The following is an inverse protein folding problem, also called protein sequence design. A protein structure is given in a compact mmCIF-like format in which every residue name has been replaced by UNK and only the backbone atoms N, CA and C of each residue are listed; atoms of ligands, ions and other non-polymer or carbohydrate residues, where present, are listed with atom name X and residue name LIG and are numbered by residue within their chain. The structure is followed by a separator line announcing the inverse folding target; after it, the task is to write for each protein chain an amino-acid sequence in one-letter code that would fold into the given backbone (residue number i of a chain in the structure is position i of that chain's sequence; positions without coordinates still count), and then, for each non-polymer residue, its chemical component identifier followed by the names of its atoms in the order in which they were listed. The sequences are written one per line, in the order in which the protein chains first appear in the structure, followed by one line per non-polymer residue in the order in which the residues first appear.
data_IF_551414177590
#
_entry.id   IF_551414177590
#
_cell.length_a   1.000
_cell.length_b   1.000
_cell.length_c   1.000
_cell.angle_alpha   90.00
_cell.angle_beta   90.00
_cell.angle_gamma   90.00
#
_symmetry.space_group_name_H-M   'P 1'
#
loop_
_entity.id
_entity.type
_entity.pdbx_description
1 polymer ?
#
# COMPACT_ATOMS: atom_id res chain seq x y z
N UNK A 1 -14.24 -19.86 15.57
CA UNK A 1 -13.71 -19.19 15.06
C UNK A 1 -14.16 -18.21 14.35
N UNK A 2 -14.07 -16.70 14.55
CA UNK A 2 -14.05 -15.79 13.37
C UNK A 2 -13.02 -15.51 12.74
N UNK A 3 -12.72 -15.40 11.51
CA UNK A 3 -11.53 -14.93 10.75
C UNK A 3 -12.26 -13.92 9.70
N UNK A 4 -11.68 -12.13 10.02
CA UNK A 4 -11.84 -11.10 9.27
C UNK A 4 -10.97 -10.79 8.41
N UNK A 5 -11.76 -11.15 7.10
CA UNK A 5 -10.88 -10.83 5.89
C UNK A 5 -9.75 -11.86 5.29
N UNK A 6 -11.11 -12.06 3.58
CA UNK A 6 -10.27 -13.40 3.04
C UNK A 6 -9.05 -12.92 2.13
N UNK A 7 -8.44 -12.12 2.55
CA UNK A 7 -7.17 -12.25 1.54
C UNK A 7 -6.25 -13.21 1.99
N UNK A 8 -5.00 -13.02 0.99
CA UNK A 8 -4.01 -14.48 1.26
C UNK A 8 -3.62 -14.80 2.62
N UNK A 9 -4.02 -13.90 3.50
CA UNK A 9 -3.05 -14.59 5.16
C UNK A 9 -4.45 -14.85 5.74
N UNK A 10 -5.77 -14.20 5.96
CA UNK A 10 -6.95 -14.60 6.18
C UNK A 10 -7.49 -16.35 5.47
N UNK A 11 -7.14 -16.54 4.22
CA UNK A 11 -7.83 -17.66 3.85
C UNK A 11 -6.28 -18.76 4.00
N UNK A 12 -5.27 -18.62 4.74
CA UNK A 12 -4.10 -19.44 4.89
C UNK A 12 -4.48 -20.20 6.21
N UNK A 13 -4.83 -18.80 7.53
CA UNK A 13 -5.29 -19.35 8.49
C UNK A 13 -6.62 -20.02 8.89
N UNK A 14 -7.35 -19.56 7.73
CA UNK A 14 -8.74 -20.36 7.28
C UNK A 14 -8.41 -21.78 7.04
N UNK A 15 -7.41 -22.49 5.77
CA UNK A 15 -7.12 -23.53 5.36
C UNK A 15 -6.81 -24.53 7.12
N UNK A 16 -5.56 -23.76 7.69
CA UNK A 16 -5.02 -24.56 8.94
C UNK A 16 -5.79 -24.88 9.72
N UNK A 17 -6.94 -23.60 10.41
CA UNK A 17 -7.77 -24.05 11.11
C UNK A 17 -8.62 -25.43 11.06
N UNK A 18 -9.08 -25.06 9.51
CA UNK A 18 -10.54 -26.19 9.34
C UNK A 18 -9.94 -27.39 9.38
N UNK A 19 -8.25 -27.61 8.81
CA UNK A 19 -7.42 -28.78 8.91
C UNK A 19 -7.35 -29.40 10.59
N UNK A 20 -6.62 -28.88 11.23
CA UNK A 20 -6.96 -28.80 12.91
C UNK A 20 -8.39 -29.06 13.12
N UNK A 21 -9.32 -29.01 12.58
CA UNK A 21 -10.79 -29.65 13.12
C UNK A 21 -11.22 -28.26 14.08
N UNK A 22 -11.15 -27.19 13.83
CA UNK A 22 -11.93 -26.19 14.03
C UNK A 22 -12.86 -25.72 13.37
N UNK A 23 -14.01 -25.58 14.29
CA UNK A 23 -15.47 -24.88 13.48
C UNK A 23 -14.69 -23.48 13.47
N UNK A 24 -14.11 -23.09 12.13
CA UNK A 24 -13.82 -21.50 12.01
C UNK A 24 -14.77 -20.87 10.77
N UNK A 25 -15.10 -19.98 10.55
CA UNK A 25 -15.68 -19.06 9.11
C UNK A 25 -14.96 -17.96 9.48
N UNK A 26 -14.89 -17.96 7.23
CA UNK A 26 -14.26 -16.39 7.39
C UNK A 26 -14.52 -15.67 6.45
N UNK A 27 -14.76 -14.46 7.00
CA UNK A 27 -15.39 -13.56 6.41
C UNK A 27 -15.20 -12.43 5.28
N UNK A 28 -15.59 -12.42 4.32
CA UNK A 28 -15.23 -11.42 3.31
C UNK A 28 -15.12 -11.75 1.51
N UNK A 29 -14.99 -11.46 0.82
CA UNK A 29 -14.75 -11.65 -0.70
C UNK A 29 -13.11 -12.17 -0.87
N UNK A 30 -12.75 -13.29 -1.30
CA UNK A 30 -11.77 -13.65 -1.41
C UNK A 30 -10.87 -12.89 -2.42
N UNK A 31 -9.99 -12.22 -2.02
CA UNK A 31 -8.79 -11.63 -3.19
C UNK A 31 -9.15 -10.19 -3.19
N UNK A 32 -10.48 -9.59 -2.49
CA UNK A 32 -10.79 -8.08 -2.96
C UNK A 32 -9.98 -7.19 -3.10
N UNK A 33 -9.60 -6.78 -1.89
CA UNK A 33 -8.40 -6.00 -2.00
C UNK A 33 -7.30 -5.91 -3.32
N UNK A 34 -6.79 -7.22 -3.71
CA UNK A 34 -5.49 -7.74 -4.55
C UNK A 34 -6.39 -7.24 -6.12
N UNK A 35 -7.99 -7.57 -6.17
CA UNK A 35 -8.83 -7.53 -7.45
C UNK A 35 -9.11 -6.38 -7.73
N UNK A 36 -9.35 -5.34 -6.49
CA UNK A 36 -10.10 -4.01 -6.97
C UNK A 36 -8.81 -3.00 -6.38
N UNK A 37 -7.94 -3.23 -5.94
CA UNK A 37 -6.90 -2.07 -5.55
C UNK A 37 -5.44 -2.10 -6.03
N UNK A 38 -5.05 -3.39 -6.86
CA UNK A 38 -4.00 -3.72 -7.30
C UNK A 38 -3.84 -2.81 -9.00
N UNK A 39 -3.28 -2.33 -9.30
CA UNK A 39 -3.18 -1.81 -11.08
C UNK A 39 -3.02 -3.18 -12.11
N UNK A 40 -4.39 -2.72 -13.10
CA UNK A 40 -4.04 -4.01 -13.93
C UNK A 40 -2.99 -3.57 -14.73
N UNK A 41 -1.90 -4.81 -14.87
CA UNK A 41 -1.30 -5.43 -14.94
C UNK A 41 0.54 -5.22 -14.80
N UNK A 42 -0.25 -5.19 -13.10
CA UNK A 42 1.11 -5.17 -11.96
C UNK A 42 1.72 -6.77 -12.12
N UNK A 43 3.10 -6.24 -11.81
CA UNK A 43 3.83 -7.60 -11.59
C UNK A 43 4.38 -7.79 -10.01
N UNK A 44 3.91 -8.67 -9.13
CA UNK A 44 4.06 -9.45 -8.06
C UNK A 44 6.01 -8.71 -8.01
N UNK A 45 6.19 -8.51 -7.00
CA UNK A 45 7.48 -8.31 -6.18
C UNK A 45 8.19 -9.22 -6.14
N UNK A 46 7.79 -10.07 -5.36
CA UNK A 46 7.87 -11.88 -4.69
C UNK A 46 7.86 -12.49 -5.85
N UNK A 47 9.08 -13.50 -5.47
CA UNK A 47 9.48 -14.44 -6.44
C UNK A 47 8.08 -15.67 -6.01
N UNK A 48 8.04 -16.33 -7.64
CA UNK A 48 7.05 -17.61 -7.49
C UNK A 48 6.47 -18.22 -6.39
N UNK A 49 7.45 -18.62 -5.80
CA UNK A 49 7.70 -19.68 -4.48
C UNK A 49 6.93 -18.91 -3.28
N UNK A 50 7.47 -17.46 -3.54
CA UNK A 50 7.58 -16.39 -2.15
C UNK A 50 5.52 -16.36 -2.30
N UNK A 51 4.95 -16.51 -3.00
CA UNK A 51 3.42 -16.27 -3.15
C UNK A 51 2.38 -17.13 -3.33
N UNK A 52 3.25 -18.75 -2.30
CA UNK A 52 2.12 -19.30 -2.51
C UNK A 52 1.19 -18.91 -0.91
N UNK A 53 0.38 -19.31 -1.29
CA UNK A 53 -0.59 -19.62 0.18
C UNK A 53 -0.38 -20.78 1.08
N UNK A 54 -1.00 -20.46 2.22
CA UNK A 54 -0.31 -21.27 3.31
C UNK A 54 -1.54 -22.28 3.73
N UNK A 55 -0.93 -23.90 4.04
CA UNK A 55 -1.93 -24.81 3.57
C UNK A 55 -0.97 -26.07 4.85
N UNK A 56 -1.76 -26.69 5.35
CA UNK A 56 -0.88 -27.52 5.88
C UNK A 56 -0.28 -28.64 5.55
N UNK A 57 -0.47 -29.08 4.48
CA UNK A 57 0.50 -30.37 3.80
C UNK A 57 1.17 -29.55 2.37
N UNK A 58 1.05 -28.07 2.35
CA UNK A 58 1.27 -27.60 1.31
C UNK A 58 0.96 -27.53 -0.54
N UNK A 59 0.05 -28.53 -0.47
CA UNK A 59 -0.74 -29.06 -1.25
C UNK A 59 -1.13 -27.96 -2.77
N UNK A 60 -1.15 -26.58 -2.10
CA UNK A 60 -2.22 -25.88 -2.73
C UNK A 60 -1.08 -24.63 -3.30
N UNK A 61 0.17 -24.64 -3.17
CA UNK A 61 0.37 -23.17 -3.96
C UNK A 61 0.53 -23.11 -4.52
N UNK A 62 1.05 -22.06 -5.33
CA UNK A 62 0.98 -21.18 -6.54
C UNK A 62 1.51 -22.17 -8.03
N UNK A 63 2.33 -23.02 -7.81
CA UNK A 63 3.15 -24.17 -8.59
C UNK A 63 2.03 -25.24 -8.83
N UNK A 64 1.33 -25.59 -8.00
CA UNK A 64 0.04 -26.26 -8.09
C UNK A 64 -0.77 -25.67 -8.88
N UNK A 65 -1.03 -24.35 -9.05
CA UNK A 65 -1.83 -23.79 -9.91
C UNK A 65 -1.46 -23.44 -11.48
N UNK A 66 -0.32 -22.80 -11.15
CA UNK A 66 0.38 -23.16 -12.25
C UNK A 66 1.81 -22.92 -12.25
N UNK A 67 2.65 -23.83 -12.86
CA UNK A 67 4.11 -23.86 -12.75
C UNK A 67 5.15 -21.99 -13.39
N UNK A 68 5.68 -21.82 -12.71
CA UNK A 68 6.70 -20.78 -13.00
C UNK A 68 7.95 -21.11 -12.84
N UNK A 69 8.39 -21.24 -13.72
CA UNK A 69 10.24 -21.00 -13.54
C UNK A 69 11.15 -19.73 -12.35
N UNK A 70 11.70 -19.84 -12.31
CA UNK A 70 12.49 -19.17 -11.32
C UNK A 70 12.93 -17.41 -11.75
N UNK A 71 12.34 -16.61 -11.03
CA UNK A 71 12.78 -15.31 -11.33
C UNK A 71 11.38 -14.78 -12.52
N UNK A 72 10.60 -15.77 -12.73
CA UNK A 72 9.27 -15.22 -13.97
C UNK A 72 8.41 -14.59 -12.98
N UNK A 73 8.65 -12.96 -13.15
CA UNK A 73 7.39 -12.25 -13.00
C UNK A 73 5.75 -13.49 -12.82
N UNK A 74 5.08 -12.77 -11.50
CA UNK A 74 4.06 -13.16 -11.20
C UNK A 74 3.04 -11.84 -11.70
N UNK A 75 2.05 -12.25 -12.99
CA UNK A 75 0.90 -10.56 -13.12
C UNK A 75 0.01 -11.00 -11.94
N UNK A 76 -0.56 -9.84 -11.74
CA UNK A 76 -1.39 -9.71 -10.09
C UNK A 76 -2.78 -10.53 -10.53
N UNK A 77 -3.51 -10.67 -11.67
CA UNK A 77 -4.30 -10.84 -12.13
C UNK A 77 -4.27 -12.53 -12.24
N UNK A 78 -2.93 -13.21 -12.09
CA UNK A 78 -2.87 -14.78 -12.33
C UNK A 78 -2.75 -14.87 -10.70
N UNK A 79 -2.32 -13.40 -9.48
CA UNK A 79 -2.01 -13.98 -7.83
C UNK A 79 -3.37 -14.00 -7.42
N UNK A 80 -4.75 -13.14 -8.13
CA UNK A 80 -5.78 -13.45 -7.47
C UNK A 80 -7.02 -14.20 -8.06
N UNK A 81 -6.27 -15.37 -9.02
CA UNK A 81 -6.88 -16.37 -9.72
C UNK A 81 -6.48 -17.55 -8.81
N UNK A 82 -5.39 -17.54 -8.36
CA UNK A 82 -4.85 -18.14 -7.72
C UNK A 82 -5.30 -18.68 -6.28
N UNK A 83 -5.73 -17.45 -5.19
CA UNK A 83 -6.44 -16.88 -4.14
C UNK A 83 -7.87 -17.42 -4.30
N UNK A 84 -8.65 -17.48 -5.34
CA UNK A 84 -9.73 -17.74 -5.55
C UNK A 84 -9.66 -18.98 -5.83
N UNK A 85 -8.91 -19.58 -6.64
CA UNK A 85 -8.50 -21.13 -6.78
C UNK A 85 -8.25 -22.22 -5.53
N UNK A 86 -7.24 -21.49 -4.28
CA UNK A 86 -7.11 -21.89 -3.40
C UNK A 86 -7.63 -21.87 -2.54
N UNK A 87 -8.66 -20.51 -2.10
CA UNK A 87 -10.15 -20.82 -1.63
C UNK A 87 -11.36 -21.71 -1.84
N UNK A 88 -11.38 -22.42 -3.24
CA UNK A 88 -12.26 -23.15 -3.10
C UNK A 88 -11.82 -24.02 -3.39
N UNK A 89 -10.65 -24.89 -2.71
CA UNK A 89 -9.88 -25.92 -2.71
C UNK A 89 -10.00 -26.29 -0.94
N UNK A 90 -9.97 -25.09 -0.16
CA UNK A 90 -9.06 -25.18 1.26
C UNK A 90 -10.72 -24.42 1.72
N UNK A 91 -10.95 -23.40 1.80
CA UNK A 91 -12.55 -22.80 2.84
C UNK A 91 -13.49 -22.65 2.47
N UNK A 92 -13.82 -23.19 0.98
CA UNK A 92 -15.03 -22.55 0.49
C UNK A 92 -16.46 -23.12 1.47
N UNK A 93 -16.69 -24.16 2.48
CA UNK A 93 -17.46 -24.58 2.77
C UNK A 93 -17.74 -23.56 4.23
N UNK A 94 -16.74 -22.88 4.62
CA UNK A 94 -16.30 -21.87 5.73
C UNK A 94 -16.90 -20.55 5.51
N UNK A 95 -16.69 -19.92 3.75
CA UNK A 95 -16.63 -18.83 3.57
C UNK A 95 -17.69 -18.23 3.70
N UNK A 96 -17.80 -17.08 4.03
CA UNK A 96 -18.98 -15.97 3.78
C UNK A 96 -18.74 -14.71 3.34
N UNK A 97 -18.85 -14.21 2.22
CA UNK A 97 -18.97 -13.31 1.59
C UNK A 97 -19.40 -11.70 2.34
N UNK A 98 -19.80 -12.32 3.41
CA UNK A 98 -20.39 -10.71 4.06
C UNK A 98 -19.04 -9.91 4.77
N UNK A 99 -19.29 -8.41 4.71
CA UNK A 99 -18.36 -7.66 5.11
C UNK A 99 -18.69 -7.35 6.40
N UNK A 100 -17.12 -7.22 7.48
CA UNK A 100 -17.92 -7.35 8.93
C UNK A 100 -17.29 -5.86 9.28
N UNK A 101 -18.19 -5.01 9.40
CA UNK A 101 -18.38 -3.91 9.99
C UNK A 101 -17.35 -3.27 11.17
N UNK A 102 -17.51 -4.59 12.31
CA UNK A 102 -17.35 -4.25 13.92
C UNK A 102 -17.23 -5.84 14.35
N UNK A 103 -15.92 -5.64 15.16
CA UNK A 103 -15.86 -6.52 16.37
C UNK A 103 -16.01 -6.10 18.08
N UNK A 104 -17.00 -6.15 18.69
CA UNK A 104 -16.93 -6.31 19.96
C UNK A 104 -17.51 -7.13 20.84
N UNK A 105 -17.21 -6.55 22.19
CA UNK A 105 -17.43 -8.11 22.90
C UNK A 105 -19.13 -8.14 23.56
N UNK A 106 -19.20 -8.96 23.28
CA UNK A 106 -20.70 -9.65 23.79
C UNK A 106 -20.67 -10.68 24.88
N UNK A 107 -21.31 -10.60 26.37
CA UNK A 107 -20.99 -11.73 27.21
C UNK A 107 -20.00 -13.25 27.21
N UNK A 108 -19.04 -12.41 27.18
CA UNK A 108 -17.46 -12.72 27.00
C UNK A 108 -17.18 -13.55 26.35
N UNK A 109 -17.86 -13.27 24.89
CA UNK A 109 -17.06 -13.75 23.60
C UNK A 109 -16.94 -12.18 22.58
N UNK A 110 -16.67 -12.81 21.73
CA UNK A 110 -16.49 -11.66 20.69
C UNK A 110 -18.11 -11.39 19.82
N UNK A 111 -18.44 -10.42 19.53
CA UNK A 111 -19.47 -10.51 18.45
C UNK A 111 -18.94 -9.24 17.15
N UNK A 112 -19.29 -10.31 16.36
CA UNK A 112 -18.68 -9.61 15.17
C UNK A 112 -19.92 -9.56 14.53
N UNK A 113 -20.23 -7.72 13.96
CA UNK A 113 -20.80 -7.46 13.04
C UNK A 113 -21.05 -7.87 11.66
N UNK A 114 -22.23 -7.92 10.92
CA UNK A 114 -22.08 -7.79 9.84
C UNK A 114 -22.59 -6.56 9.00
N UNK A 115 -22.58 -6.23 8.21
CA UNK A 115 -22.92 -5.50 7.05
C UNK A 115 -24.48 -5.26 6.53
N UNK A 116 -25.16 -6.46 6.89
CA UNK A 116 -26.14 -6.70 7.14
C UNK A 116 -27.40 -5.96 8.53
N UNK A 117 -26.17 -5.94 9.54
CA UNK A 117 -26.69 -5.83 10.66
C UNK A 117 -26.15 -7.26 11.87
N UNK A 118 -26.41 -8.36 10.89
CA UNK A 118 -26.36 -9.31 11.98
C UNK A 118 -25.16 -9.84 12.67
N UNK A 119 -25.46 -10.35 13.78
CA UNK A 119 -23.94 -10.36 14.27
C UNK A 119 -23.69 -11.87 14.56
N UNK A 120 -22.67 -12.13 14.60
CA UNK A 120 -22.35 -13.84 14.77
C UNK A 120 -21.23 -13.78 16.35
N UNK A 121 -21.27 -14.72 17.08
CA UNK A 121 -20.52 -14.53 18.35
C UNK A 121 -19.32 -15.75 17.99
N UNK A 122 -17.74 -15.40 18.10
CA UNK A 122 -16.95 -15.98 18.23
C UNK A 122 -15.99 -15.90 19.49
N UNK A 123 -15.70 -17.25 19.88
CA UNK A 123 -14.67 -17.08 21.59
C UNK A 123 -12.99 -16.61 20.44
N UNK A 124 -12.92 -16.90 19.69
CA UNK A 124 -11.48 -16.43 18.98
C UNK A 124 -12.04 -15.45 17.63
N UNK A 125 -11.27 -14.22 17.54
CA UNK A 125 -11.18 -14.06 16.17
C UNK A 125 -9.94 -13.08 15.60
N UNK A 126 -9.62 -13.63 14.45
CA UNK A 126 -8.45 -13.71 13.49
C UNK A 126 -8.56 -12.49 12.77
N UNK A 127 -7.96 -11.21 13.04
CA UNK A 127 -7.89 -10.11 12.07
C UNK A 127 -7.11 -9.83 11.39
N UNK A 128 -7.63 -10.27 9.79
CA UNK A 128 -6.48 -9.88 8.41
C UNK A 128 -7.22 -9.13 7.83
N UNK A 129 -7.16 -7.87 8.41
CA UNK A 129 -7.82 -6.64 7.16
C UNK A 129 -7.01 -6.94 6.35
N UNK A 130 -5.68 -6.64 5.73
CA UNK A 130 -5.08 -6.36 5.11
C UNK A 130 -4.04 -5.26 4.89
N UNK A 131 -3.99 -4.68 3.76
CA UNK A 131 -3.02 -3.36 3.54
C UNK A 131 -3.63 -2.19 3.55
N UNK A 132 -5.04 -2.42 3.15
CA UNK A 132 -6.04 -1.08 2.30
C UNK A 132 -6.36 0.22 3.64
N UNK A 133 -6.90 -0.87 4.93
CA UNK A 133 -6.63 0.55 5.78
C UNK A 133 -5.79 1.48 6.48
N UNK A 134 -4.28 0.84 6.08
CA UNK A 134 -3.54 1.91 6.13
C UNK A 134 -2.53 2.62 5.43
N UNK A 135 -3.50 2.95 4.34
CA UNK A 135 -2.99 3.70 3.27
C UNK A 135 -2.87 5.24 3.95
N UNK A 136 -1.80 5.57 3.05
CA UNK A 136 -1.19 7.24 3.66
C UNK A 136 -0.85 8.00 3.35
N UNK A 137 -1.53 9.10 3.24
CA UNK A 137 -1.50 9.84 2.52
C UNK A 137 -0.41 11.52 3.51
N UNK A 138 0.84 11.71 2.75
CA UNK A 138 1.09 12.80 3.30
C UNK A 138 0.21 14.01 3.56
N UNK A 139 0.53 14.42 5.19
CA UNK A 139 -0.02 15.37 5.56
C UNK A 139 -0.14 16.79 4.41
N UNK A 140 0.95 17.44 3.82
CA UNK A 140 1.19 18.15 2.51
C UNK A 140 0.43 18.05 1.11
N UNK A 141 -0.62 17.00 1.25
CA UNK A 141 -1.35 16.63 0.26
C UNK A 141 -2.93 16.28 0.87
N UNK A 142 -2.77 16.29 1.87
CA UNK A 142 -3.97 15.87 2.75
C UNK A 142 -5.49 16.42 2.20
N UNK A 143 -5.08 18.02 2.66
CA UNK A 143 -6.16 18.51 1.75
C UNK A 143 -6.49 18.99 0.51
N UNK A 144 -6.35 18.64 -0.36
CA UNK A 144 -6.09 18.11 -1.44
C UNK A 144 -7.33 17.55 -2.21
N UNK A 145 -8.27 18.02 -3.18
CA UNK A 145 -9.55 16.88 -3.70
C UNK A 145 -9.15 16.01 -3.96
N UNK A 146 -9.75 14.75 -3.81
CA UNK A 146 -9.48 13.49 -4.56
C UNK A 146 -9.46 13.27 -5.97
N UNK A 147 -9.94 14.29 -6.52
CA UNK A 147 -9.53 14.36 -7.99
C UNK A 147 -8.20 15.19 -8.89
N UNK A 148 -7.45 15.36 -7.71
CA UNK A 148 -6.05 16.14 -7.92
C UNK A 148 -4.98 15.63 -7.38
N UNK A 149 -5.69 14.49 -6.22
CA UNK A 149 -4.40 13.48 -5.36
C UNK A 149 -5.45 12.43 -4.47
N UNK A 150 -5.07 11.59 -4.90
CA UNK A 150 -6.21 10.26 -4.38
C UNK A 150 -4.79 9.36 -4.08
N UNK A 151 -4.08 8.14 -3.79
CA UNK A 151 -3.81 7.10 -3.01
C UNK A 151 -3.35 5.72 -4.22
N UNK A 152 -2.29 5.35 -4.48
CA UNK A 152 -2.41 4.21 -5.59
C UNK A 152 -3.63 3.52 -5.66
N UNK A 153 -3.50 3.10 -4.55
CA UNK A 153 -4.96 2.11 -4.51
C UNK A 153 -6.14 2.43 -4.69
N UNK A 154 -6.33 3.47 -5.08
CA UNK A 154 -7.72 4.16 -5.59
C UNK A 154 -7.47 3.89 -6.77
N UNK A 155 -6.76 3.61 -7.51
CA UNK A 155 -6.60 2.98 -9.05
C UNK A 155 -6.41 1.92 -9.86
N UNK A 156 -7.35 0.80 -9.90
CA UNK A 156 -7.09 -0.55 -10.52
C UNK A 156 -6.64 -0.02 -12.00
N UNK A 157 -7.67 0.68 -12.87
CA UNK A 157 -7.28 1.16 -14.06
C UNK A 157 -6.63 2.34 -14.45
N UNK A 158 -5.78 2.77 -14.78
CA UNK A 158 -4.59 3.50 -14.37
C UNK A 158 -4.84 4.41 -16.06
N UNK A 159 -5.67 3.38 -17.47
CA UNK A 159 -6.30 4.18 -18.49
C UNK A 159 -6.61 5.43 -18.45
N UNK A 160 -7.47 5.75 -17.38
CA UNK A 160 -8.37 7.24 -17.31
C UNK A 160 -7.33 8.38 -17.16
N UNK A 161 -6.06 8.12 -16.91
CA UNK A 161 -4.82 8.86 -16.67
C UNK A 161 -3.89 8.82 -18.31
N UNK A 162 -4.52 8.52 -19.20
CA UNK A 162 -4.51 8.73 -20.80
C UNK A 162 -4.20 9.90 -21.17
N UNK A 163 -2.93 10.99 -21.43
CA UNK A 163 -2.91 12.17 -21.99
C UNK A 163 -2.80 12.84 -21.06
N UNK A 164 -3.10 12.52 -19.99
CA UNK A 164 -2.24 13.22 -18.41
C UNK A 164 -1.53 13.32 -18.25
N UNK A 165 -0.72 15.12 -17.24
CA UNK A 165 -0.01 14.85 -16.51
C UNK A 165 0.32 14.40 -15.06
N UNK A 166 0.78 13.59 -14.73
CA UNK A 166 0.49 13.07 -13.61
C UNK A 166 2.17 12.26 -12.69
N UNK A 167 2.11 13.18 -11.44
CA UNK A 167 2.98 13.28 -10.54
C UNK A 167 3.00 12.15 -9.52
N UNK A 168 3.62 11.13 -9.63
CA UNK A 168 3.58 10.11 -8.30
C UNK A 168 4.55 10.33 -7.39
N UNK A 169 3.97 10.24 -6.15
CA UNK A 169 4.95 10.44 -4.35
C UNK A 169 5.21 9.18 -4.55
N UNK A 170 6.21 9.17 -3.84
CA UNK A 170 7.20 8.01 -3.68
C UNK A 170 8.55 7.03 -4.53
N UNK A 171 9.08 6.16 -3.71
CA UNK A 171 10.28 5.63 -4.38
C UNK A 171 10.13 4.16 -4.18
N UNK A 172 9.03 3.57 -3.44
CA UNK A 172 8.64 1.97 -2.83
C UNK A 172 8.05 1.60 -4.65
N UNK A 173 7.85 0.12 -4.32
CA UNK A 173 7.90 -0.80 -5.30
C UNK A 173 6.20 0.02 -6.17
N UNK A 174 5.42 0.46 -5.01
CA UNK A 174 4.04 0.44 -6.09
C UNK A 174 4.46 1.77 -6.15
N UNK A 175 4.65 3.27 -5.90
CA UNK A 175 5.24 4.53 -6.39
C UNK A 175 6.39 4.00 -8.63
N UNK A 176 6.57 3.30 -7.99
CA UNK A 176 7.86 2.72 -8.95
C UNK A 176 6.84 2.12 -10.18
N UNK A 177 5.84 0.88 -10.14
CA UNK A 177 5.41 0.34 -10.91
C UNK A 177 4.29 1.30 -11.31
N UNK A 178 3.13 1.99 -10.52
CA UNK A 178 1.98 2.29 -11.09
C UNK A 178 3.00 3.66 -12.10
N UNK A 179 4.17 4.23 -11.64
CA UNK A 179 4.60 5.39 -12.30
C UNK A 179 4.90 4.46 -14.37
N UNK A 180 4.87 3.60 -14.16
CA UNK A 180 5.45 2.49 -15.40
C UNK A 180 4.20 2.00 -16.38
N UNK A 181 3.32 1.53 -15.25
CA UNK A 181 1.95 1.65 -16.03
C UNK A 181 1.13 2.57 -16.40
N UNK A 182 1.27 3.84 -15.63
CA UNK A 182 0.56 5.21 -16.11
C UNK A 182 1.21 5.85 -17.28
N UNK A 183 2.59 5.24 -17.48
CA UNK A 183 3.34 5.75 -18.87
C UNK A 183 2.90 4.91 -20.07
N UNK A 184 2.60 3.47 -20.01
CA UNK A 184 2.40 2.78 -21.13
C UNK A 184 0.86 3.13 -21.15
N UNK A 185 0.25 3.70 -20.01
CA UNK A 185 -0.76 3.97 -20.42
C UNK A 185 -1.33 5.35 -21.46
N UNK A 186 -0.30 5.96 -21.59
CA UNK A 186 -0.30 7.03 -22.21
C UNK A 186 -0.23 8.20 -21.32
N UNK A 187 0.02 8.34 -20.06
CA UNK A 187 0.42 9.20 -19.33
C UNK A 187 1.69 10.14 -19.34
N UNK A 188 1.61 11.22 -19.31
CA UNK A 188 3.45 11.81 -18.95
C UNK A 188 3.53 11.91 -17.12
N UNK A 189 4.53 11.37 -17.56
CA UNK A 189 4.88 10.48 -15.74
C UNK A 189 5.72 11.38 -15.05
N UNK A 190 5.87 12.20 -14.26
CA UNK A 190 7.06 12.32 -12.77
C UNK A 190 6.78 11.70 -11.51
N UNK A 191 8.09 11.28 -11.53
CA UNK A 191 8.28 10.50 -9.81
C UNK A 191 8.76 11.73 -8.90
N UNK A 192 8.37 11.92 -8.03
CA UNK A 192 8.77 12.75 -6.82
C UNK A 192 9.22 11.76 -5.54
N UNK A 193 10.31 11.80 -5.09
CA UNK A 193 11.00 10.60 -4.00
C UNK A 193 11.77 11.85 -3.23
N UNK A 194 11.77 11.40 -1.86
CA UNK A 194 12.01 11.72 -1.19
C UNK A 194 14.06 11.28 -0.80
N UNK A 195 14.13 9.89 -1.46
CA UNK A 195 15.92 9.77 -1.54
C UNK A 195 16.39 10.67 -2.32
N UNK A 196 17.59 10.59 -2.32
CA UNK A 196 18.85 11.26 -3.84
C UNK A 196 18.69 10.37 -4.43
N UNK A 197 18.39 8.81 -4.15
CA UNK A 197 18.97 7.31 -5.00
C UNK A 197 17.83 6.25 -5.36
N UNK A 198 17.21 6.02 -5.89
CA UNK A 198 16.29 4.63 -6.09
C UNK A 198 17.09 3.61 -6.31
N UNK A 199 16.48 2.60 -5.38
CA UNK A 199 16.83 1.62 -5.30
C UNK A 199 16.18 0.64 -5.91
N UNK A 200 17.04 -0.39 -6.57
CA UNK A 200 16.76 -1.56 -7.37
C UNK A 200 16.86 -2.86 -7.17
N UNK A 201 16.04 -3.78 -6.86
CA UNK A 201 16.16 -5.29 -6.70
C UNK A 201 17.39 -6.28 -7.40
N UNK A 202 18.23 -6.70 -7.45
CA UNK A 202 18.64 -7.20 -8.31
C UNK A 202 18.12 -8.78 -8.69
N UNK A 203 18.72 -8.58 -10.02
CA UNK A 203 18.23 -10.09 -11.12
C UNK A 203 18.33 -11.18 -10.33
N UNK A 204 17.36 -12.00 -10.28
CA UNK A 204 17.60 -13.16 -9.12
C UNK A 204 18.87 -13.96 -10.49
N UNK A 205 19.58 -14.47 -9.82
CA UNK A 205 20.82 -15.42 -10.43
C UNK A 205 20.33 -17.09 -10.50
N UNK A 206 20.27 -17.27 -11.88
CA UNK A 206 19.42 -18.54 -12.06
C UNK A 206 20.74 -19.61 -11.82
N UNK A 207 22.22 -19.75 -12.33
CA UNK A 207 22.56 -20.20 -11.81
C UNK A 207 23.87 -20.35 -11.06
N UNK A 208 23.70 -20.57 -9.90
CA UNK A 208 24.98 -20.22 -8.58
C UNK A 208 25.76 -21.75 -8.40
N UNK A 209 26.68 -21.19 -8.17
CA UNK A 209 27.35 -23.06 -8.05
C UNK A 209 27.13 -23.27 -6.27
N UNK A 210 27.74 -24.72 -6.28
CA UNK A 210 27.09 -25.04 -5.11
C UNK A 210 27.94 -24.35 -3.91
N UNK A 211 28.94 -23.48 -3.79
CA UNK A 211 29.62 -23.15 -3.25
C UNK A 211 28.44 -22.05 -2.80
N UNK A 212 28.55 -21.29 -3.99
CA UNK A 212 27.24 -19.73 -3.36
C UNK A 212 25.96 -19.69 -2.53
N UNK A 213 25.32 -21.25 -3.24
CA UNK A 213 24.17 -21.63 -2.84
C UNK A 213 24.46 -22.21 -1.22
N UNK A 214 25.50 -22.22 -0.62
CA UNK A 214 25.51 -23.06 1.30
C UNK A 214 26.11 -21.94 1.58
N UNK A 215 26.80 -20.41 1.34
CA UNK A 215 27.28 -19.27 1.35
C UNK A 215 26.30 -18.06 2.19
N UNK A 216 25.01 -17.93 0.61
CA UNK A 216 24.16 -17.54 0.62
C UNK A 216 22.70 -17.93 -0.01
N UNK A 217 22.10 -19.11 0.75
CA UNK A 217 20.88 -19.53 0.83
C UNK A 217 19.86 -18.84 -0.08
N UNK A 218 19.03 -19.60 -0.45
CA UNK A 218 17.52 -18.85 -1.28
C UNK A 218 16.77 -18.95 -0.08
N UNK A 219 15.98 -17.86 0.18
CA UNK A 219 14.59 -17.87 0.78
C UNK A 219 13.26 -17.06 -0.14
N UNK A 220 12.45 -17.26 0.57
CA UNK A 220 11.07 -15.92 -0.65
C UNK A 220 11.59 -15.02 -0.03
N UNK A 221 12.41 -14.88 0.77
CA UNK A 221 12.91 -12.77 1.13
C UNK A 221 13.88 -12.29 -0.02
N UNK A 222 14.93 -13.42 -0.26
CA UNK A 222 15.89 -13.33 -1.14
C UNK A 222 17.29 -14.02 -0.95
N UNK A 223 18.29 -14.14 -1.16
CA UNK A 223 19.35 -14.75 -0.99
C UNK A 223 20.03 -14.08 0.22
N UNK A 224 20.37 -15.34 1.29
CA UNK A 224 21.49 -15.10 2.29
C UNK A 224 21.37 -15.52 3.21
N UNK A 225 22.12 -15.77 4.55
CA UNK A 225 21.57 -16.69 5.70
C UNK A 225 20.53 -15.63 6.48
N UNK A 226 20.55 -14.08 6.29
CA UNK A 226 19.84 -13.49 7.47
C UNK A 226 18.04 -13.44 6.61
N UNK A 227 18.37 -13.41 5.10
CA UNK A 227 16.97 -13.52 4.69
C UNK A 227 16.06 -15.01 4.87
N UNK A 228 17.12 -15.92 4.56
CA UNK A 228 16.68 -17.57 5.21
C UNK A 228 16.29 -17.73 6.58
N UNK A 229 16.92 -16.99 7.51
CA UNK A 229 16.29 -17.35 8.92
C UNK A 229 14.88 -15.86 9.33
N UNK A 230 15.00 -15.49 8.71
CA UNK A 230 13.63 -14.56 8.72
C UNK A 230 12.47 -14.83 8.11
N UNK A 231 13.06 -15.98 6.65
CA UNK A 231 11.70 -16.36 5.99
C UNK A 231 10.92 -18.16 6.74
N UNK A 232 12.83 -18.66 7.12
CA UNK A 232 12.15 -20.04 6.96
C UNK A 232 12.28 -20.76 8.85
N UNK A 233 12.80 -19.73 9.65
CA UNK A 233 12.66 -19.72 10.97
C UNK A 233 11.95 -18.33 11.81
N UNK A 234 10.73 -17.98 11.38
CA UNK A 234 10.13 -16.80 11.69
C UNK A 234 9.69 -17.16 13.31
N UNK A 235 9.45 -18.52 14.17
CA UNK A 235 9.48 -18.62 15.11
C UNK A 235 10.79 -18.52 16.13
N UNK A 236 12.02 -18.78 15.49
CA UNK A 236 12.89 -18.33 15.90
C UNK A 236 13.26 -16.70 16.22
N UNK A 237 12.89 -16.20 15.17
CA UNK A 237 13.04 -14.00 15.15
C UNK A 237 12.36 -14.05 16.02
N UNK A 238 11.14 -14.32 16.49
CA UNK A 238 10.13 -13.82 17.76
C UNK A 238 10.82 -14.11 18.90
N UNK A 239 11.81 -14.61 19.07
CA UNK A 239 12.29 -14.89 20.63
C UNK A 239 13.46 -13.94 20.65
N UNK A 240 13.68 -12.75 19.24
CA UNK A 240 14.56 -12.10 19.25
C UNK A 240 14.36 -10.57 20.35
N UNK A 241 15.53 -10.41 20.90
CA UNK A 241 14.99 -9.17 21.89
C UNK A 241 14.60 -7.86 20.97
N UNK A 242 13.21 -7.34 21.74
CA UNK A 242 12.83 -6.34 21.17
C UNK A 242 13.48 -5.30 20.40
N UNK A 243 14.73 -4.80 20.56
CA UNK A 243 15.42 -4.38 19.69
C UNK A 243 16.16 -4.52 18.51
N UNK A 244 16.37 -5.59 18.58
CA UNK A 244 16.74 -6.36 17.48
C UNK A 244 15.90 -7.01 16.50
N UNK A 245 14.84 -7.25 16.72
CA UNK A 245 13.17 -7.18 16.01
C UNK A 245 12.85 -6.01 15.41
N UNK A 246 13.12 -4.90 15.88
CA UNK A 246 12.77 -3.52 15.32
C UNK A 246 14.04 -3.31 14.44
N UNK A 247 15.41 -3.30 14.60
CA UNK A 247 16.54 -3.09 13.88
C UNK A 247 15.66 -3.76 12.23
N UNK A 248 15.42 -5.29 12.39
CA UNK A 248 15.43 -6.01 11.32
C UNK A 248 14.45 -5.35 10.62
N UNK A 249 12.98 -5.21 11.19
CA UNK A 249 12.28 -4.69 10.25
C UNK A 249 12.72 -3.62 9.70
N UNK A 250 12.95 -1.98 10.52
CA UNK A 250 13.64 -1.16 9.99
C UNK A 250 14.73 -1.45 8.98
N UNK A 251 15.53 -2.66 8.87
CA UNK A 251 16.49 -2.01 7.98
C UNK A 251 16.38 -3.13 6.75
N UNK A 252 15.79 -4.10 7.12
CA UNK A 252 15.77 -5.33 5.78
C UNK A 252 14.84 -4.65 4.79
N UNK A 253 14.91 -5.49 3.26
CA UNK A 253 13.73 -5.02 2.29
C UNK A 253 13.20 -3.81 2.19
N UNK A 254 14.24 -2.49 2.46
CA UNK A 254 13.63 -1.28 2.16
C UNK A 254 13.38 -1.05 1.01
N UNK A 255 12.45 0.29 0.61
CA UNK A 255 12.12 0.50 -0.78
C UNK A 255 12.66 0.55 -1.76
N UNK A 256 12.68 -0.89 -2.89
CA UNK A 256 13.12 -0.91 -3.90
C UNK A 256 11.97 -1.61 -4.51
N UNK A 257 12.43 -1.68 -6.13
CA UNK A 257 11.52 -2.24 -6.90
C UNK A 257 12.05 -3.45 -8.01
N UNK A 258 11.31 -4.55 -8.26
CA UNK A 258 12.13 -5.59 -9.57
C UNK A 258 12.24 -4.85 -10.41
N UNK A 259 13.68 -5.12 -11.45
CA UNK A 259 14.66 -4.47 -12.29
C UNK A 259 13.60 -4.74 -13.35
N UNK A 260 12.52 -5.29 -13.67
CA UNK A 260 12.37 -5.91 -15.31
C UNK A 260 11.39 -4.49 -15.87
N UNK A 261 11.52 -3.65 -15.13
CA UNK A 261 10.96 -2.21 -15.84
C UNK A 261 12.15 -0.89 -16.10
N UNK A 262 13.16 -1.08 -15.96
CA UNK A 262 14.32 -0.51 -15.66
C UNK A 262 14.59 0.66 -17.01
N UNK A 263 14.11 0.08 -18.06
CA UNK A 263 13.90 0.35 -19.32
C UNK A 263 13.50 1.86 -19.49
N UNK A 264 11.89 1.70 -18.50
CA UNK A 264 10.47 2.58 -18.88
C UNK A 264 11.47 3.71 -18.39
N UNK A 265 11.66 3.93 -16.96
CA UNK A 265 11.97 4.79 -15.90
C UNK A 265 13.02 5.78 -16.22
N UNK A 266 14.43 5.55 -16.91
CA UNK A 266 15.67 6.29 -17.29
C UNK A 266 15.31 7.08 -18.18
N UNK A 267 14.30 7.80 -18.84
CA UNK A 267 14.23 9.12 -19.24
C UNK A 267 14.25 9.99 -17.63
N UNK A 268 13.57 10.05 -16.96
CA UNK A 268 13.54 11.35 -16.19
C UNK A 268 15.05 11.85 -15.27
N UNK A 269 15.66 12.76 -15.50
CA UNK A 269 16.68 13.31 -14.84
C UNK A 269 15.86 13.77 -13.76
N UNK A 270 16.44 13.13 -12.39
CA UNK A 270 15.90 13.68 -11.19
C UNK A 270 16.21 15.59 -10.72
N UNK A 271 15.07 16.33 -11.43
CA UNK A 271 15.28 18.00 -11.55
C UNK A 271 14.50 18.06 -9.60
N UNK A 272 15.64 19.09 -8.71
CA UNK A 272 14.92 19.42 -7.70
C UNK A 272 14.98 18.81 -6.26
N UNK A 273 16.05 17.86 -5.87
CA UNK A 273 16.51 17.55 -4.51
C UNK A 273 16.09 19.08 -4.22
N UNK A 274 15.72 19.66 -2.64
CA UNK A 274 15.73 20.57 -2.06
C UNK A 274 15.47 21.97 -2.25
N UNK A 275 14.05 22.32 -1.71
CA UNK A 275 13.81 23.68 -1.20
C UNK A 275 12.39 23.66 -0.22
N UNK A 276 12.37 23.64 0.93
CA UNK A 276 11.09 23.97 1.86
C UNK A 276 10.73 25.16 0.91
N UNK A 277 9.43 24.66 0.49
CA UNK A 277 8.55 25.62 0.57
C UNK A 277 8.69 26.68 1.80
N UNK A 278 8.98 27.52 2.43
CA UNK A 278 8.62 28.77 2.74
C UNK A 278 7.40 29.29 1.93
N UNK A 279 5.95 29.09 3.07
CA UNK A 279 4.95 30.07 2.47
C UNK A 279 5.27 31.36 1.46
N UNK A 280 4.51 31.51 0.39
CA UNK A 280 4.93 32.12 -0.54
C UNK A 280 2.79 32.62 -0.82
N UNK A 281 2.54 33.66 -0.67
CA UNK A 281 1.26 34.61 -0.68
C UNK A 281 1.14 34.68 -2.45
N UNK A 282 -0.23 34.36 -2.57
CA UNK A 282 -0.24 33.61 -4.23
C UNK A 282 -0.23 35.72 -5.09
N UNK A 283 -0.01 35.76 -5.92
CA UNK A 283 -0.37 36.78 -6.77
C UNK A 283 -1.53 37.06 -7.70
N UNK A 284 -2.27 38.83 -7.22
CA UNK A 284 -3.33 38.75 -7.63
C UNK A 284 -2.80 39.21 -9.03
N UNK A 285 -4.23 38.56 -10.08
CA UNK A 285 -4.30 38.81 -11.08
C UNK A 285 -5.84 39.72 -11.53
N UNK A 286 -5.68 40.98 -12.11
CA UNK A 286 -6.94 41.71 -12.75
C UNK A 286 -7.68 40.74 -13.66
N UNK A 287 -8.73 41.19 -13.56
CA UNK A 287 -10.29 40.35 -15.12
C UNK A 287 -9.88 41.80 -15.74
N UNK A 288 -10.25 41.18 -16.89
CA UNK A 288 -10.72 42.47 -17.77
C UNK A 288 -11.86 42.80 -17.46
N UNK A 289 -12.43 44.10 -18.07
CA UNK A 289 -13.94 44.73 -18.13
C UNK A 289 -14.17 44.21 -19.82
N UNK A 290 -15.65 44.16 -19.80
CA UNK A 290 -16.58 44.33 -21.01
C UNK A 290 -17.12 45.48 -21.52
N UNK A 291 -17.08 46.08 -22.21
CA UNK A 291 -17.54 47.39 -22.97
C UNK A 291 -18.57 48.01 -22.76
N UNK A 292 -18.39 49.17 -23.23
CA UNK A 292 -19.64 50.58 -23.15
C UNK A 292 -20.80 50.23 -24.09
N UNK A 293 -21.85 50.25 -23.89
CA UNK A 293 -22.96 51.38 -24.56
C UNK A 293 -24.52 50.61 -23.90
N UNK A 294 -25.17 51.85 -23.53
CA UNK A 294 -25.00 53.35 -23.39
C UNK A 294 -26.89 53.47 -22.71
N UNK A 295 -26.78 54.86 -22.26
CA UNK A 295 -27.68 56.25 -22.49
C UNK A 295 -29.26 55.55 -21.16
N UNK A 296 -29.16 57.19 -20.67
CA UNK A 296 -30.34 57.60 -20.08
C UNK A 296 -31.08 57.32 -18.67
N UNK A 297 -31.33 58.21 -17.89
CA UNK A 297 -32.64 59.13 -16.96
C UNK A 297 -31.62 58.82 -15.34
N UNK A 298 -31.25 60.20 -15.31
CA UNK A 298 -31.87 61.17 -14.83
C UNK A 298 -32.45 60.79 -12.42
N UNK A 299 -32.18 61.49 -12.29
CA UNK A 299 -32.36 61.85 -10.60
C UNK A 299 -32.92 61.03 -9.41
N UNK A 300 -32.71 61.22 -8.18
CA UNK A 300 -32.34 62.24 -7.36
C UNK A 300 -32.25 62.16 -5.63
N UNK A 301 -31.35 62.83 -5.26
CA UNK A 301 -31.54 63.68 -3.62
C UNK A 301 -31.82 62.15 -2.54
N UNK A 302 -30.80 61.93 -1.83
CA UNK A 302 -30.89 63.00 -0.40
C UNK A 302 -30.52 62.15 1.01
N UNK A 303 -29.62 62.58 1.92
CA UNK A 303 -29.89 62.93 3.19
C UNK A 303 -30.13 61.56 3.91
N UNK A 304 -29.02 61.17 5.28
CA UNK A 304 -28.23 61.57 6.35
C UNK A 304 -28.48 61.14 7.48
N UNK A 305 -27.93 61.06 8.51
CA UNK A 305 -27.44 61.06 9.89
C UNK A 305 -28.21 59.50 10.61
N UNK A 306 -27.87 59.35 11.27
CA UNK A 306 -26.83 60.15 13.07
C UNK A 306 -26.71 58.65 13.85
N UNK A 307 -26.07 59.00 14.35
CA UNK A 307 -25.48 58.46 16.70
C UNK A 307 -26.08 57.30 16.68
N UNK A 308 -25.33 56.29 17.16
CA UNK A 308 -24.96 56.45 18.83
C UNK A 308 -25.59 57.27 20.23
N UNK A 309 -25.57 56.12 20.68
CA UNK A 309 -24.92 56.70 22.68
C UNK A 309 -25.45 54.82 22.85
N UNK A 310 -25.45 54.86 24.54
CA UNK A 310 -24.13 54.42 25.62
C UNK A 310 -24.64 54.10 26.72
N UNK A 311 -23.50 53.96 27.27
CA UNK A 311 -24.09 53.45 28.96
C UNK A 311 -24.67 52.48 29.43
N UNK A 312 -24.61 51.42 30.61
CA UNK A 312 -23.39 52.03 31.74
C UNK A 312 -23.85 50.21 32.85
N UNK A 313 -22.94 50.05 33.75
CA UNK A 313 -22.78 49.15 34.46
C UNK A 313 -22.51 47.77 35.66
N UNK A 314 -21.22 48.37 36.16
CA UNK A 314 -20.58 47.27 37.37
C UNK A 314 -21.57 46.76 38.34
N UNK A 315 -21.38 46.17 39.21
CA UNK A 315 -19.75 45.44 39.56
C UNK A 315 -19.81 44.05 40.57
N UNK A 316 -18.58 43.59 40.79
CA UNK A 316 -18.49 42.61 42.00
C UNK A 316 -18.37 41.49 42.98
N UNK A 317 -18.34 40.41 42.98
CA UNK A 317 -18.30 39.55 43.91
C UNK A 317 -17.15 39.00 44.65
N UNK A 318 -16.98 38.68 45.66
CA UNK A 318 -15.93 38.03 46.62
C UNK A 318 -14.85 36.84 46.39
N UNK A 319 -14.10 36.72 47.06
CA UNK A 319 -12.84 35.46 47.22
C UNK A 319 -13.22 34.89 48.68
N UNK A 320 -13.16 33.79 48.66
CA UNK A 320 -12.45 32.46 49.49
C UNK A 320 -13.33 31.69 49.52
N UNK A 321 -12.26 29.91 50.01
CA UNK A 321 -10.95 29.87 49.53
C UNK A 321 -11.11 28.46 49.12
N UNK A 322 -10.00 28.00 48.95
CA UNK A 322 -9.84 26.49 48.70
C UNK A 322 -9.72 25.21 49.34
N UNK A 323 -10.40 23.95 48.41
CA UNK A 323 -9.96 22.76 49.12
C UNK A 323 -9.01 22.10 48.67
N UNK A 324 -8.68 20.91 49.32
CA UNK A 324 -7.40 20.16 49.51
C UNK A 324 -7.30 19.18 48.45
N UNK A 325 -6.34 18.21 48.11
CA UNK A 325 -5.88 17.61 47.01
C UNK A 325 -6.96 16.05 47.54
N UNK A 326 -7.97 16.34 46.21
CA UNK A 326 -8.35 14.82 45.77
C UNK A 326 -7.19 13.77 45.44
N UNK A 327 -7.71 12.36 45.48
CA UNK A 327 -6.72 11.34 45.43
C UNK A 327 -6.46 10.95 44.13
N UNK A 328 -5.00 10.40 43.97
CA UNK A 328 -5.13 10.08 42.60
C UNK A 328 -5.35 9.05 42.06
N UNK A 329 -6.00 9.44 40.59
CA UNK A 329 -6.12 8.12 39.34
C UNK A 329 -5.53 7.50 38.93
N UNK A 330 -5.50 5.60 39.17
CA UNK A 330 -4.18 4.79 38.80
C UNK A 330 -4.51 4.92 36.81
N UNK A 331 -4.86 6.03 36.10
CA UNK A 331 -5.15 5.64 35.10
C UNK A 331 -4.49 6.75 33.98
N UNK A 332 -3.12 7.28 34.27
CA UNK A 332 -1.96 7.91 33.56
C UNK A 332 -1.37 7.09 32.90
N UNK A 333 -0.78 6.96 31.77
CA UNK A 333 0.01 6.30 30.91
C UNK A 333 0.79 7.42 30.83
N UNK A 334 2.27 7.50 30.16
CA UNK A 334 3.16 8.48 30.10
C UNK A 334 3.31 9.13 29.15
N UNK A 335 3.37 10.14 28.84
CA UNK A 335 2.80 11.52 28.00
C UNK A 335 4.06 11.21 26.83
N UNK A 336 3.56 11.29 25.56
CA UNK A 336 4.57 11.03 24.35
C UNK A 336 5.20 12.35 23.91
N UNK A 337 5.66 13.18 24.83
CA UNK A 337 6.68 14.13 24.27
C UNK A 337 8.21 14.21 24.91
N UNK A 338 8.84 12.94 25.05
CA UNK A 338 10.17 12.87 25.54
C UNK A 338 11.30 11.83 24.80
N UNK A 339 10.96 11.71 23.67
CA UNK A 339 12.52 11.10 22.85
C UNK A 339 13.14 11.75 21.71
N UNK A 340 12.72 13.32 21.37
CA UNK A 340 13.57 13.92 20.59
C UNK A 340 14.97 14.32 20.96
N UNK A 341 16.02 13.54 21.04
CA UNK A 341 17.50 13.78 20.81
C UNK A 341 17.99 12.76 20.94
N UNK A 342 18.61 12.09 19.88
CA UNK A 342 19.46 10.67 20.01
C UNK A 342 19.66 10.66 18.20
N UNK A 343 21.10 11.12 18.27
CA UNK A 343 21.74 11.31 16.91
C UNK A 343 21.89 10.48 16.38
N UNK A 344 21.84 10.82 14.81
CA UNK A 344 21.82 9.56 13.46
C UNK A 344 23.62 9.52 13.41
N UNK A 345 23.80 7.92 13.54
CA UNK A 345 24.59 7.50 12.67
C UNK A 345 24.84 7.60 11.61
N UNK A 346 25.88 7.28 10.85
CA UNK A 346 26.00 7.39 9.51
C UNK A 346 26.00 6.45 8.85
N UNK A 347 24.95 6.49 7.61
CA UNK A 347 24.72 5.56 6.79
C UNK A 347 25.29 4.58 5.50
N UNK A 348 26.44 3.75 6.17
CA UNK A 348 27.54 2.75 5.80
C UNK A 348 26.32 1.41 5.55
N UNK A 349 25.70 1.44 3.92
CA UNK A 349 24.96 0.23 3.58
C UNK A 349 26.34 -0.63 3.76
N UNK A 350 25.80 -1.55 4.12
CA UNK A 350 26.69 -2.96 3.91
C UNK A 350 26.28 -3.47 2.57
N UNK A 351 26.12 -2.96 0.90
CA UNK A 351 26.16 -3.13 -0.48
C UNK A 351 27.51 -3.95 -0.42
N UNK A 352 27.04 -5.73 -0.21
CA UNK A 352 28.32 -6.21 -0.29
C UNK A 352 29.18 -5.63 -2.10
N UNK A 353 30.21 -5.13 -2.02
CA UNK A 353 31.19 -4.86 -3.09
C UNK A 353 31.90 -6.68 -3.31
N UNK A 354 31.58 -6.95 -4.09
CA UNK A 354 32.80 -8.09 -4.45
C UNK A 354 33.08 -7.36 -6.12
N UNK A 355 34.01 -6.54 -6.16
CA UNK A 355 34.34 -6.26 -7.75
C UNK A 355 34.93 -7.12 -7.99
N UNK A 356 34.37 -8.04 -9.52
CA UNK A 356 35.44 -8.61 -10.35
C UNK A 356 34.73 -8.39 -11.73
N UNK A 357 35.24 -7.58 -13.04
CA UNK A 357 34.98 -6.93 -13.72
C UNK A 357 34.47 -8.13 -14.74
N UNK A 358 33.59 -8.08 -15.80
CA UNK A 358 33.87 -8.07 -17.12
C UNK A 358 32.52 -7.25 -18.12
N UNK A 359 32.87 -6.48 -19.31
CA UNK A 359 31.79 -6.22 -20.09
C UNK A 359 31.37 -7.34 -20.71
N UNK A 360 29.89 -7.72 -20.74
CA UNK A 360 29.19 -7.96 -21.87
C UNK A 360 27.99 -7.67 -22.19
N UNK A 361 27.62 -7.45 -23.61
CA UNK A 361 26.41 -6.41 -23.88
C UNK A 361 24.75 -7.49 -23.93
N UNK A 362 23.91 -7.10 -23.37
CA UNK A 362 22.58 -7.43 -23.21
C UNK A 362 21.74 -6.67 -24.31
N UNK A 363 21.57 -7.63 -25.03
CA UNK A 363 20.17 -7.42 -26.46
C UNK A 363 19.22 -8.05 -25.61
N UNK A 364 18.84 -8.80 -24.74
CA UNK A 364 17.11 -9.57 -25.01
C UNK A 364 16.61 -9.41 -23.56
N UNK A 365 15.54 -8.19 -23.73
CA UNK A 365 14.41 -8.21 -22.35
C UNK A 365 13.25 -7.60 -23.42
N UNK A 366 13.17 -7.46 -24.67
CA UNK A 366 11.67 -7.05 -24.84
C UNK A 366 10.78 -7.82 -25.37
N UNK A 367 11.25 -9.46 -25.61
CA UNK A 367 10.24 -10.71 -26.33
C UNK A 367 9.33 -11.27 -25.27
N UNK A 368 9.56 -10.59 -24.26
CA UNK A 368 8.68 -11.50 -23.19
C UNK A 368 7.08 -11.03 -23.03
N UNK A 369 7.54 -9.65 -22.70
CA UNK A 369 5.66 -9.08 -23.18
C UNK A 369 4.72 -8.93 -24.38
N UNK A 370 5.34 -9.01 -25.38
CA UNK A 370 4.91 -9.67 -27.19
C UNK A 370 4.22 -10.81 -26.91
N UNK A 371 4.62 -11.57 -26.27
CA UNK A 371 4.27 -13.11 -26.64
C UNK A 371 2.85 -13.53 -25.65
N UNK A 372 2.80 -12.62 -23.80
CA UNK A 372 1.98 -12.84 -23.44
C UNK A 372 0.36 -12.14 -24.14
N UNK A 373 0.54 -11.10 -25.11
CA UNK A 373 -0.75 -10.40 -25.69
C UNK A 373 -1.20 -11.08 -26.57
N UNK A 374 -0.42 -12.21 -27.24
CA UNK A 374 -0.61 -12.65 -28.89
C UNK A 374 -1.39 -13.77 -28.35
N UNK A 375 -1.83 -14.84 -27.28
CA UNK A 375 -2.74 -15.49 -26.78
C UNK A 375 -4.03 -15.42 -25.95
N UNK A 376 -4.35 -14.30 -26.09
CA UNK A 376 -5.40 -13.29 -26.46
C UNK A 376 -6.10 -12.78 -27.88
N UNK A 377 -6.06 -13.66 -29.06
CA UNK A 377 -6.62 -13.55 -30.14
C UNK A 377 -8.56 -13.82 -29.82
N UNK A 378 -9.07 -12.98 -30.37
CA UNK A 378 -10.75 -13.22 -30.82
C UNK A 378 -10.75 -14.29 -31.53
N UNK A 379 -12.15 -14.95 -30.93
CA UNK A 379 -12.88 -16.58 -31.83
C UNK A 379 -13.44 -15.56 -33.20
N UNK A 380 -13.25 -16.02 -34.15
CA UNK A 380 -14.07 -15.40 -35.50
C UNK A 380 -15.28 -16.08 -35.40
N UNK A 381 -15.96 -15.53 -36.36
CA UNK A 381 -17.76 -16.57 -36.21
C UNK A 381 -17.41 -17.69 -37.13
N UNK A 382 -17.72 -18.91 -36.81
CA UNK A 382 -18.40 -19.97 -38.20
C UNK A 382 -19.22 -19.22 -39.10
N UNK A 383 -19.29 -19.18 -40.29
CA UNK A 383 -19.98 -19.28 -41.37
C UNK A 383 -20.45 -20.58 -41.93
N UNK A 384 -21.97 -21.26 -42.28
CA UNK A 384 -22.26 -22.25 -42.37
C UNK A 384 -23.05 -21.94 -43.85
N UNK A 385 -23.18 -22.39 -44.79
CA UNK A 385 -23.58 -22.40 -45.97
C UNK A 385 -23.23 -22.77 -47.49
N UNK A 386 -23.04 -23.39 -48.10
CA UNK A 386 -23.11 -24.33 -49.12
C UNK A 386 -21.83 -24.29 -50.05
#
# INVERSE_FOLDING_TARGET
MAIVGAGPYGLSVAAHALDAGLDAQVFGRPMQAWEQHMPRGMLLKSEPQASHLGDPDRRYGLDAYRQYSYGEPVPVETFVAYGKWFSAQTVKKALDESTVTTVGSEGGLFAVTLSSGDSVLARTVVLAVGFLPFAHKPAALAGLPPEVSSHASDHHDLSAFAGRDVTVVGAGQSALETATLLKEAGAMVRVVARCKTLAWNDTPVENRSMLDRMLAPSSGLGTGWPSWVWSELPGAVRYLPRAARKHIVRNTLGPCRVLVAEGAVRGGRPRDAGRETRGRRAPRHRAPAPARRGGRGQHDRDRARHRRDRLQGGPRQDRRPRPGPAPRDPQRGPDPTADEDLRKPDQRSLCGRTRFGRHFRTRHAFRARRRLRREKGDPRPTGTGA
#
